data_IF_318780549048
#
_entry.id   IF_318780549048
#
_cell.length_a   1.000
_cell.length_b   1.000
_cell.length_c   1.000
_cell.angle_alpha   90.00
_cell.angle_beta   90.00
_cell.angle_gamma   90.00
#
_symmetry.space_group_name_H-M   'P 1'
#
loop_
_entity.id
_entity.type
_entity.pdbx_description
1 polymer ?
#
# COMPACT_ATOMS: atom_id res chain seq x y z
N UNK A 1 -7.06 -9.52 19.21
CA UNK A 1 -8.35 -8.84 18.34
C UNK A 1 -7.68 -8.70 17.22
N UNK A 2 -8.47 -9.19 15.91
CA UNK A 2 -7.84 -8.02 14.40
C UNK A 2 -7.77 -6.96 14.70
N UNK A 3 -6.57 -6.19 14.02
CA UNK A 3 -6.34 -5.06 13.64
C UNK A 3 -7.42 -4.45 12.35
N UNK A 4 -8.07 -3.50 12.48
CA UNK A 4 -8.82 -2.70 11.92
C UNK A 4 -8.05 -1.57 10.95
N UNK A 5 -7.71 -1.83 9.94
CA UNK A 5 -6.79 -0.79 8.96
C UNK A 5 -7.82 -0.32 7.91
N UNK A 6 -7.67 0.66 7.77
CA UNK A 6 -8.39 1.89 6.50
C UNK A 6 -7.66 2.73 5.88
N UNK A 7 -8.50 2.69 4.62
CA UNK A 7 -8.09 3.84 3.59
C UNK A 7 -8.54 5.21 3.70
N UNK A 8 -7.90 6.26 3.59
CA UNK A 8 -8.92 7.47 3.62
C UNK A 8 -8.05 8.29 2.60
N UNK A 9 -9.12 8.74 1.50
CA UNK A 9 -8.92 9.41 0.32
C UNK A 9 -10.04 10.72 0.50
N UNK A 10 -10.07 11.70 1.18
CA UNK A 10 -11.25 12.73 1.16
C UNK A 10 -10.22 13.58 1.47
N UNK A 11 -11.12 14.95 2.09
CA UNK A 11 -10.36 15.97 2.00
C UNK A 11 -10.34 16.54 3.40
N UNK A 12 -9.70 17.75 3.80
CA UNK A 12 -9.16 17.67 4.84
C UNK A 12 -10.04 18.51 5.94
N UNK A 13 -11.78 17.90 6.00
CA UNK A 13 -13.12 18.12 6.55
C UNK A 13 -13.79 16.87 6.60
N UNK A 14 -13.95 16.19 5.67
CA UNK A 14 -14.32 14.78 5.82
C UNK A 14 -14.16 13.96 6.65
N UNK A 15 -12.80 14.23 7.03
CA UNK A 15 -11.96 13.19 8.07
C UNK A 15 -13.35 13.08 9.42
N UNK A 16 -13.76 14.84 9.96
CA UNK A 16 -13.84 14.93 11.04
C UNK A 16 -15.81 14.33 11.67
N UNK A 17 -16.34 13.83 10.18
CA UNK A 17 -17.15 13.23 9.74
C UNK A 17 -17.28 11.88 10.47
N UNK A 18 -16.09 11.30 10.82
CA UNK A 18 -16.24 9.52 10.41
C UNK A 18 -16.03 9.48 11.92
N UNK A 19 -16.72 8.19 12.70
CA UNK A 19 -16.10 7.75 13.82
C UNK A 19 -15.01 6.83 13.69
N UNK A 20 -13.86 7.07 14.64
CA UNK A 20 -12.09 6.74 14.45
C UNK A 20 -12.40 4.93 15.27
N UNK A 21 -13.04 5.14 16.61
CA UNK A 21 -13.05 4.23 17.32
C UNK A 21 -13.04 2.86 16.39
N UNK A 22 -12.36 1.97 17.19
CA UNK A 22 -12.03 1.04 16.65
C UNK A 22 -10.68 0.50 16.05
N UNK A 23 -10.62 1.68 14.85
CA UNK A 23 -9.72 1.57 13.87
C UNK A 23 -7.88 2.03 14.44
N UNK A 24 -7.76 0.73 14.18
CA UNK A 24 -6.15 0.76 14.51
C UNK A 24 -5.18 1.81 13.77
N UNK A 25 -5.82 1.22 11.94
CA UNK A 25 -4.62 2.56 11.41
C UNK A 25 -5.47 2.64 10.40
N UNK A 26 -5.15 4.11 9.74
CA UNK A 26 -5.47 4.74 9.35
C UNK A 26 -4.84 5.28 8.26
N UNK A 27 -4.54 4.66 6.89
CA UNK A 27 -3.77 5.09 5.70
C UNK A 27 -4.60 6.22 5.18
N UNK A 28 -3.59 7.59 4.76
CA UNK A 28 -3.97 8.54 4.10
C UNK A 28 -3.24 8.67 2.57
N UNK A 29 -4.09 8.68 1.77
CA UNK A 29 -4.07 8.22 0.63
C UNK A 29 -4.59 9.33 -0.82
N UNK A 30 -3.58 9.67 -1.29
CA UNK A 30 -2.32 8.88 -1.87
C UNK A 30 -1.51 10.50 -1.80
N UNK A 31 0.16 10.20 -1.49
CA UNK A 31 1.39 10.86 -1.77
C UNK A 31 1.98 9.90 -3.10
N UNK A 32 2.70 11.27 -3.46
CA UNK A 32 3.19 10.79 -5.31
C UNK A 32 4.54 10.91 -5.52
N UNK A 33 5.22 10.94 -6.13
CA UNK A 33 6.52 10.78 -6.24
C UNK A 33 6.89 12.47 -7.00
N UNK A 34 7.60 13.09 -6.99
CA UNK A 34 7.84 14.48 -7.42
C UNK A 34 9.71 14.19 -7.46
N UNK A 35 10.52 13.84 -8.81
CA UNK A 35 11.14 13.10 -8.93
C UNK A 35 11.59 11.87 -8.58
N UNK A 36 12.73 11.51 -7.58
CA UNK A 36 12.90 10.39 -7.05
C UNK A 36 12.44 10.52 -5.39
N UNK A 37 11.52 11.41 -4.89
CA UNK A 37 11.52 11.82 -3.41
C UNK A 37 9.78 11.47 -3.41
N UNK A 38 9.24 11.28 -2.42
CA UNK A 38 8.11 11.30 -1.60
C UNK A 38 7.51 12.23 -1.31
N UNK A 39 6.35 13.35 -2.00
CA UNK A 39 5.99 14.17 -1.65
C UNK A 39 4.50 14.85 -1.52
N UNK A 40 4.39 15.52 -0.99
CA UNK A 40 3.26 16.34 -0.70
C UNK A 40 2.43 17.10 -2.26
N UNK A 41 1.77 16.66 -2.49
CA UNK A 41 1.34 17.31 -4.20
C UNK A 41 0.78 19.06 -3.83
N UNK A 42 0.22 19.15 -3.09
CA UNK A 42 0.31 20.53 -2.66
C UNK A 42 -0.79 21.29 -1.38
N UNK A 43 -1.12 22.24 -1.18
CA UNK A 43 -1.20 22.85 -0.19
C UNK A 43 -2.51 22.12 0.93
N UNK A 44 -3.40 21.80 0.17
CA UNK A 44 -4.93 20.97 0.18
C UNK A 44 -4.36 19.25 1.06
N UNK A 45 -3.31 18.79 0.38
CA UNK A 45 -3.09 17.30 0.60
C UNK A 45 -2.39 17.60 2.22
N UNK A 46 -1.79 18.63 1.68
CA UNK A 46 -0.73 19.05 3.42
C UNK A 46 -1.94 19.22 4.78
N UNK A 47 -3.11 19.99 4.21
CA UNK A 47 -4.02 20.50 5.33
C UNK A 47 -4.65 18.90 5.47
N UNK A 48 -5.12 18.01 5.00
CA UNK A 48 -5.59 16.68 5.16
C UNK A 48 -4.96 16.10 5.94
N UNK A 49 -3.77 16.09 5.81
CA UNK A 49 -3.01 14.88 6.69
C UNK A 49 -2.41 15.62 7.97
N UNK A 50 -2.03 17.17 7.51
CA UNK A 50 -2.27 17.22 9.02
C UNK A 50 -3.76 17.26 10.16
N UNK A 51 -4.87 17.12 9.55
CA UNK A 51 -5.84 16.68 10.04
C UNK A 51 -6.09 15.40 10.66
N UNK A 52 -6.13 14.41 9.43
CA UNK A 52 -6.21 12.90 9.69
C UNK A 52 -4.83 12.54 11.16
N UNK A 53 -3.80 13.29 10.56
CA UNK A 53 -2.60 12.77 11.91
C UNK A 53 -3.53 13.75 13.32
N UNK A 54 -3.80 14.92 13.01
CA UNK A 54 -4.55 15.41 14.68
C UNK A 54 -5.89 14.00 15.28
N UNK A 55 -6.28 13.52 14.46
CA UNK A 55 -7.53 12.46 15.06
C UNK A 55 -6.89 11.72 16.00
N UNK A 56 -5.63 11.50 16.14
CA UNK A 56 -4.82 10.75 17.25
C UNK A 56 -4.78 11.32 18.70
N UNK A 57 -5.09 12.60 18.38
CA UNK A 57 -5.86 13.68 19.68
C UNK A 57 -6.63 13.09 20.25
N UNK A 58 -7.94 12.73 19.45
CA UNK A 58 -9.23 12.11 19.79
C UNK A 58 -9.21 10.06 20.17
N UNK A 59 -7.94 9.65 19.29
CA UNK A 59 -7.75 8.57 18.70
C UNK A 59 -6.69 8.20 19.48
N UNK A 60 -6.40 7.95 20.68
CA UNK A 60 -4.96 8.11 21.15
C UNK A 60 -4.20 6.86 20.40
N UNK A 61 -5.19 5.36 20.42
CA UNK A 61 -3.86 4.49 19.96
C UNK A 61 -4.17 4.38 18.03
N UNK A 62 -4.88 5.09 18.02
CA UNK A 62 -4.62 4.97 16.40
C UNK A 62 -3.28 5.62 15.80
N UNK A 63 -2.99 4.84 14.83
CA UNK A 63 -1.50 4.85 13.76
C UNK A 63 -2.30 5.41 12.77
N UNK A 64 -0.95 6.87 11.89
CA UNK A 64 -1.66 7.19 10.91
C UNK A 64 -0.34 6.71 10.25
N UNK A 65 -0.01 6.20 8.80
CA UNK A 65 0.33 6.03 7.74
C UNK A 65 0.14 6.76 6.63
N UNK A 66 1.21 7.62 5.63
CA UNK A 66 1.02 7.87 4.20
C UNK A 66 1.11 7.19 3.25
N UNK A 67 0.20 6.91 2.60
CA UNK A 67 0.50 5.85 1.30
C UNK A 67 1.09 6.46 0.16
N UNK A 68 2.10 6.19 -0.61
CA UNK A 68 2.56 6.23 -1.73
C UNK A 68 1.38 5.21 -2.83
N UNK A 69 1.08 6.11 -4.00
CA UNK A 69 0.67 5.34 -5.47
C UNK A 69 -0.94 5.44 -5.30
N UNK A 70 -1.53 4.41 -5.33
CA UNK A 70 -3.17 3.89 -5.70
C UNK A 70 -3.05 3.77 -7.42
N UNK A 71 -4.27 3.09 -7.86
CA UNK A 71 -4.28 3.08 -9.01
C UNK A 71 -4.10 4.26 -9.75
N UNK A 72 -2.61 4.53 -11.19
CA UNK A 72 -2.88 5.53 -11.61
C UNK A 72 -1.49 6.46 -11.00
N UNK A 73 -1.72 6.30 -9.73
CA UNK A 73 -0.28 7.31 -8.98
C UNK A 73 1.32 6.76 -8.77
N UNK A 74 1.24 5.66 -9.54
CA UNK A 74 2.37 5.01 -9.72
C UNK A 74 3.28 4.88 -11.00
N UNK A 75 3.11 6.57 -11.69
CA UNK A 75 3.18 6.74 -13.27
C UNK A 75 4.98 6.09 -13.48
N UNK A 76 5.81 6.72 -12.73
CA UNK A 76 7.07 6.85 -12.53
C UNK A 76 8.04 6.08 -11.95
N UNK A 77 6.91 5.36 -11.17
CA UNK A 77 7.74 4.12 -9.96
C UNK A 77 8.66 3.47 -10.69
N UNK A 78 8.31 2.66 -11.79
CA UNK A 78 9.43 1.70 -12.06
C UNK A 78 10.95 2.26 -12.49
N UNK A 79 10.69 3.35 -13.43
CA UNK A 79 12.06 4.09 -13.58
C UNK A 79 12.60 4.82 -12.52
N UNK A 80 12.00 5.22 -11.54
CA UNK A 80 12.84 5.79 -10.26
C UNK A 80 12.78 5.00 -9.20
N UNK A 81 12.68 3.61 -9.23
CA UNK A 81 13.17 2.52 -8.31
C UNK A 81 14.00 1.64 -8.91
N UNK A 82 14.19 1.98 -9.97
CA UNK A 82 15.41 1.27 -10.76
C UNK A 82 16.96 1.33 -10.38
N UNK A 83 17.05 2.51 -9.53
CA UNK A 83 18.10 3.26 -9.55
C UNK A 83 18.58 2.77 -7.72
N UNK A 84 19.61 2.17 -7.21
CA UNK A 84 19.42 2.69 -5.72
C UNK A 84 19.59 3.93 -5.12
N UNK A 85 20.16 4.99 -5.71
CA UNK A 85 20.52 6.41 -5.32
C UNK A 85 18.86 7.06 -5.18
N UNK A 86 17.93 6.43 -6.09
CA UNK A 86 16.11 7.13 -6.18
C UNK A 86 15.63 6.53 -5.16
N UNK A 87 16.35 4.75 -5.01
CA UNK A 87 15.33 4.23 -3.89
C UNK A 87 16.34 5.14 -2.40
N UNK A 88 17.22 5.33 -2.30
CA UNK A 88 17.92 6.16 -1.05
C UNK A 88 17.12 7.22 -0.79
N UNK A 89 16.81 8.41 -2.25
CA UNK A 89 16.57 9.65 -1.94
C UNK A 89 14.81 9.16 -1.32
N UNK A 90 14.43 8.50 -2.01
CA UNK A 90 12.92 8.43 -1.65
C UNK A 90 12.63 7.61 -0.15
N UNK A 91 13.36 6.65 0.75
CA UNK A 91 13.29 6.53 1.78
C UNK A 91 13.54 7.73 2.83
N UNK A 92 14.71 8.31 2.34
CA UNK A 92 14.91 9.91 2.78
C UNK A 92 13.89 10.94 3.39
N UNK A 93 13.41 10.83 2.01
CA UNK A 93 12.29 12.20 1.93
C UNK A 93 10.69 11.48 2.92
N UNK A 94 10.55 9.94 2.88
CA UNK A 94 9.74 8.89 3.31
C UNK A 94 9.62 10.05 4.99
N UNK A 95 10.95 9.33 5.17
CA UNK A 95 11.45 9.30 6.74
C UNK A 95 10.97 10.76 7.13
N UNK A 96 11.68 12.30 5.90
CA UNK A 96 11.17 12.96 6.24
C UNK A 96 9.99 13.61 6.39
N UNK A 97 8.87 13.21 5.60
CA UNK A 97 7.29 13.30 5.64
C UNK A 97 7.40 12.85 7.12
N UNK A 98 7.47 11.61 7.04
CA UNK A 98 6.49 10.90 8.52
C UNK A 98 7.33 11.66 9.55
N UNK A 99 8.08 12.67 9.69
CA UNK A 99 9.01 12.70 11.05
C UNK A 99 8.06 14.32 10.95
N UNK A 100 8.28 14.97 10.23
CA UNK A 100 7.69 16.21 9.99
C UNK A 100 5.64 16.14 10.37
N UNK A 101 5.54 15.58 10.06
CA UNK A 101 3.69 15.73 10.04
C UNK A 101 3.86 14.81 11.19
N UNK A 102 4.30 13.49 11.91
CA UNK A 102 4.21 12.74 13.05
C UNK A 102 3.42 11.46 12.52
N UNK A 103 3.59 11.36 11.32
CA UNK A 103 2.31 10.01 11.13
C UNK A 103 3.52 8.69 11.62
N UNK A 104 2.90 7.90 11.43
CA UNK A 104 3.52 6.73 12.30
C UNK A 104 4.13 5.55 11.20
N UNK A 105 4.20 5.90 9.93
CA UNK A 105 5.12 4.78 8.79
C UNK A 105 4.47 5.60 7.32
N UNK A 106 4.74 3.92 6.41
CA UNK A 106 4.31 4.39 5.10
C UNK A 106 3.76 3.21 4.79
N UNK A 107 3.13 3.07 3.88
CA UNK A 107 1.93 2.14 3.01
C UNK A 107 2.72 2.58 1.21
N UNK A 108 3.16 1.19 0.86
CA UNK A 108 3.35 1.29 -0.58
C UNK A 108 2.26 1.00 -1.28
N UNK A 109 1.33 1.41 -2.46
CA UNK A 109 0.55 1.34 -3.08
C UNK A 109 1.14 1.12 -4.77
N UNK A 110 1.88 0.34 -4.85
CA UNK A 110 2.61 0.00 -6.15
C UNK A 110 1.68 -0.33 -7.25
N UNK A 111 1.05 -0.57 -8.12
CA UNK A 111 0.33 -1.24 -8.83
C UNK A 111 1.15 -1.73 -10.40
N UNK A 112 1.67 -1.88 -10.35
CA UNK A 112 2.06 -3.24 -9.47
C UNK A 112 3.70 -3.35 -9.93
N UNK A 113 5.06 -3.87 -8.79
CA UNK A 113 5.90 -3.95 -9.64
C UNK A 113 6.19 -5.35 -10.34
N UNK A 114 7.10 -5.24 -11.17
CA UNK A 114 7.18 -5.96 -12.14
C UNK A 114 6.12 -6.60 -13.04
N UNK A 115 4.58 -6.37 -13.26
CA UNK A 115 3.62 -6.58 -13.87
C UNK A 115 2.62 -5.62 -14.61
N UNK A 116 1.77 -6.05 -15.01
CA UNK A 116 1.49 -4.93 -15.66
C UNK A 116 0.50 -4.52 -14.85
N UNK A 117 0.14 -3.34 -14.81
CA UNK A 117 -1.16 -2.23 -13.38
C UNK A 117 -2.27 -1.59 -14.56
N UNK A 118 -1.90 -0.39 -14.12
CA UNK A 118 -2.47 0.92 -14.44
C UNK A 118 -2.27 1.17 -16.25
N UNK A 119 -2.86 1.24 -16.84
CA UNK A 119 -3.16 1.40 -18.10
C UNK A 119 -1.76 2.76 -18.97
N UNK A 120 -1.20 2.10 -19.52
CA UNK A 120 0.15 2.77 -20.21
C UNK A 120 1.19 3.62 -19.25
N UNK A 121 1.29 2.80 -17.70
CA UNK A 121 2.23 2.93 -16.81
C UNK A 121 3.47 1.88 -17.26
N UNK A 122 4.79 2.32 -17.21
CA UNK A 122 5.99 1.11 -17.30
C UNK A 122 6.11 0.21 -16.03
N UNK A 123 5.94 -1.01 -16.49
CA UNK A 123 6.71 -2.01 -15.91
C UNK A 123 7.93 -3.12 -16.18
N UNK A 124 8.80 -3.25 -15.02
CA UNK A 124 9.90 -4.43 -16.26
C UNK A 124 9.99 -5.65 -14.93
N UNK A 125 10.41 -6.35 -15.43
CA UNK A 125 10.73 -7.72 -14.74
C UNK A 125 11.47 -7.36 -13.61
N UNK A 126 12.51 -6.30 -13.23
CA UNK A 126 13.67 -6.53 -12.19
C UNK A 126 12.73 -5.17 -11.56
N UNK A 127 11.79 -4.71 -11.74
CA UNK A 127 10.63 -4.37 -10.63
C UNK A 127 10.42 -5.06 -9.02
N UNK A 128 10.60 -5.96 -9.75
CA UNK A 128 10.32 -7.20 -8.15
C UNK A 128 11.33 -7.51 -7.74
N UNK A 129 12.49 -6.96 -8.11
CA UNK A 129 13.87 -6.91 -6.82
C UNK A 129 13.82 -5.58 -6.57
N UNK A 130 13.73 -4.64 -7.20
CA UNK A 130 13.91 -3.12 -7.00
C UNK A 130 12.62 -2.95 -5.74
N UNK A 131 11.69 -3.61 -6.03
CA UNK A 131 10.79 -3.25 -4.53
C UNK A 131 11.47 -3.84 -3.34
N UNK A 132 12.09 -5.64 -3.90
CA UNK A 132 12.68 -5.47 -2.35
C UNK A 132 13.67 -4.91 -1.93
N UNK A 133 14.36 -4.26 -3.06
CA UNK A 133 15.15 -3.47 -2.32
C UNK A 133 15.08 -1.57 -2.21
N UNK A 134 13.82 -1.58 -2.28
CA UNK A 134 13.10 -0.59 -1.90
C UNK A 134 12.91 -0.43 -0.33
N UNK A 135 12.13 -1.40 0.05
CA UNK A 135 11.29 -1.88 1.43
C UNK A 135 13.00 -2.10 2.38
N UNK A 136 14.29 -2.79 1.74
CA UNK A 136 15.16 -2.49 2.47
C UNK A 136 15.92 -0.86 2.50
N UNK A 137 15.99 -0.26 1.65
CA UNK A 137 16.17 1.02 2.02
C UNK A 137 14.97 2.12 3.14
N UNK A 138 13.75 1.96 2.88
CA UNK A 138 12.96 2.54 4.05
C UNK A 138 13.16 2.09 5.11
N UNK A 139 13.43 0.33 5.25
CA UNK A 139 13.75 0.28 6.89
C UNK A 139 15.14 0.90 7.43
N UNK A 140 15.76 1.26 6.36
CA UNK A 140 17.25 1.58 6.91
C UNK A 140 17.49 2.92 7.35
N UNK A 141 16.20 3.96 6.88
CA UNK A 141 16.42 5.33 7.18
C UNK A 141 14.77 5.55 7.64
N UNK A 142 13.83 4.59 7.90
CA UNK A 142 12.74 4.82 9.51
C UNK A 142 13.36 4.67 10.31
N UNK A 143 12.34 5.32 11.05
CA UNK A 143 12.80 4.89 12.84
C UNK A 143 12.56 3.41 12.99
N UNK A 144 13.10 3.06 14.30
CA UNK A 144 12.54 1.55 15.04
C UNK A 144 10.93 2.24 15.63
N UNK A 145 10.27 1.16 15.44
CA UNK A 145 8.83 1.28 15.38
C UNK A 145 7.81 2.03 14.26
N UNK A 146 8.29 2.70 13.54
CA UNK A 146 7.82 3.03 12.30
C UNK A 146 7.18 1.86 11.38
N UNK A 147 6.07 2.13 11.14
CA UNK A 147 5.11 1.19 10.10
C UNK A 147 5.48 0.87 8.85
N UNK A 148 5.76 -0.25 8.07
CA UNK A 148 5.72 -0.14 7.05
C UNK A 148 4.45 -1.30 6.37
N UNK A 149 4.02 -0.95 6.03
CA UNK A 149 2.98 -1.56 4.72
C UNK A 149 3.18 -1.42 3.16
N UNK A 150 2.37 -2.37 2.62
CA UNK A 150 1.85 -2.20 1.20
C UNK A 150 0.84 -2.72 0.54
N UNK A 151 0.27 -2.50 -0.42
CA UNK A 151 -0.93 -2.94 -0.85
C UNK A 151 -0.57 -3.85 -2.20
N UNK A 152 -1.80 -4.93 -1.98
CA UNK A 152 -1.34 -6.30 -3.26
C UNK A 152 -2.03 -6.72 -3.60
N UNK A 153 -2.01 -6.67 -5.24
CA UNK A 153 -3.05 -7.48 -5.72
C UNK A 153 -3.72 -8.67 -5.45
N UNK A 154 -4.67 -8.74 -5.34
CA UNK A 154 -5.39 -10.54 -4.90
C UNK A 154 -5.88 -11.08 -6.05
N UNK A 155 -5.60 -12.67 -6.30
CA UNK A 155 -5.84 -12.93 -7.19
C UNK A 155 -5.56 -14.94 -6.88
N UNK A 156 -6.21 -15.99 -7.80
CA UNK A 156 -5.98 -17.28 -7.13
C UNK A 156 -5.06 -17.33 -8.74
N UNK A 157 -5.05 -16.94 -9.93
CA UNK A 157 -4.02 -17.24 -10.97
C UNK A 157 -2.45 -16.97 -10.48
N UNK A 158 -2.30 -16.93 -9.70
CA UNK A 158 -0.53 -16.80 -10.09
C UNK A 158 -0.13 -15.13 -10.59
N UNK A 159 -1.25 -14.49 -11.07
CA UNK A 159 -0.77 -13.09 -11.76
C UNK A 159 -0.07 -12.14 -10.89
N UNK A 160 -0.67 -11.89 -9.52
CA UNK A 160 -0.18 -10.86 -8.27
C UNK A 160 1.12 -11.44 -7.79
N UNK A 161 1.11 -12.68 -7.73
CA UNK A 161 1.83 -13.33 -6.60
C UNK A 161 3.38 -13.01 -7.44
N UNK A 162 3.47 -12.87 -8.75
CA UNK A 162 5.10 -12.94 -9.48
C UNK A 162 5.31 -11.15 -9.00
N UNK A 163 4.42 -10.36 -8.78
CA UNK A 163 5.08 -8.91 -8.71
C UNK A 163 5.66 -8.93 -7.51
N UNK A 164 5.95 -9.65 -6.17
CA UNK A 164 7.15 -9.77 -5.00
C UNK A 164 7.68 -11.29 -4.29
N UNK A 165 8.72 -10.40 -4.62
CA UNK A 165 9.48 -11.36 -3.67
C UNK A 165 9.38 -11.62 -2.41
N UNK A 166 8.37 -12.73 -1.76
CA UNK A 166 7.70 -12.73 -0.77
C UNK A 166 8.39 -13.45 0.21
N UNK A 167 9.35 -14.14 0.22
CA UNK A 167 10.13 -14.89 1.36
C UNK A 167 10.78 -13.57 2.02
N UNK A 168 11.34 -12.81 1.01
CA UNK A 168 12.26 -11.35 1.23
C UNK A 168 11.81 -10.54 1.86
N UNK A 169 10.23 -9.93 1.50
CA UNK A 169 9.90 -8.98 1.46
C UNK A 169 8.63 -9.24 3.02
N UNK A 170 8.46 -9.98 2.89
CA UNK A 170 7.28 -10.30 3.87
C UNK A 170 8.38 -10.43 6.12
N UNK A 171 8.98 -10.58 5.98
CA UNK A 171 10.65 -10.23 6.76
C UNK A 171 10.47 -8.68 7.64
N UNK A 172 10.39 -8.17 6.68
CA UNK A 172 11.16 -6.30 6.99
C UNK A 172 9.68 -5.56 6.61
N UNK A 173 8.34 -5.88 6.39
CA UNK A 173 7.16 -5.50 6.53
C UNK A 173 6.27 -5.44 7.86
N UNK A 174 5.16 -4.68 8.59
CA UNK A 174 4.76 -5.02 9.69
C UNK A 174 3.54 -5.80 9.02
N UNK A 175 2.88 -5.37 7.59
CA UNK A 175 1.69 -6.32 7.44
C UNK A 175 1.36 -6.27 5.89
N UNK A 176 1.10 -6.72 4.72
CA UNK A 176 0.51 -6.83 4.00
C UNK A 176 -0.77 -5.98 3.76
N UNK A 177 -1.33 -5.38 2.74
CA UNK A 177 -2.93 -5.21 2.60
C UNK A 177 -3.15 -5.56 1.53
N UNK A 178 -4.13 -6.76 1.85
CA UNK A 178 -4.41 -7.40 0.43
C UNK A 178 -5.44 -7.16 -0.25
N UNK A 179 -5.67 -6.78 -1.59
CA UNK A 179 -7.12 -5.96 -2.33
C UNK A 179 -7.45 -7.26 -2.83
N UNK A 180 -8.27 -8.25 -2.06
CA UNK A 180 -9.53 -9.12 -1.98
C UNK A 180 -10.71 -8.38 -2.77
N UNK A 181 -10.81 -7.15 -3.40
CA UNK A 181 -11.64 -7.09 -4.11
C UNK A 181 -11.90 -6.58 -5.49
N UNK A 182 -12.48 -5.92 -6.43
CA UNK A 182 -12.33 -6.06 -7.65
C UNK A 182 -12.21 -7.15 -8.91
N UNK A 183 -12.48 -8.61 -7.82
CA UNK A 183 -12.46 -10.04 -8.82
C UNK A 183 -13.31 -9.81 -9.98
N UNK A 184 -14.80 -9.17 -9.97
CA UNK A 184 -15.40 -8.75 -11.01
C UNK A 184 -15.52 -7.09 -11.16
N UNK A 185 -15.92 -6.44 -11.78
CA UNK A 185 -15.91 -5.11 -12.04
C UNK A 185 -16.21 -5.02 -13.75
N UNK A 186 -16.74 -3.45 -14.12
CA UNK A 186 -17.13 -2.78 -15.34
C UNK A 186 -16.46 -3.86 -16.58
N UNK A 187 -15.59 -4.09 -16.45
CA UNK A 187 -14.77 -4.88 -17.80
C UNK A 187 -15.13 -6.67 -18.02
N UNK A 188 -15.58 -6.90 -16.74
CA UNK A 188 -16.27 -8.40 -16.63
C UNK A 188 -17.16 -8.84 -17.67
N UNK A 189 -16.83 -10.20 -18.83
CA UNK A 189 -18.00 -10.37 -19.72
C UNK A 189 -19.16 -11.07 -18.64
N UNK A 190 -18.87 -11.65 -17.58
CA UNK A 190 -19.82 -12.10 -16.51
C UNK A 190 -20.03 -11.84 -15.54
N UNK A 191 -21.21 -11.42 -15.10
CA UNK A 191 -21.55 -11.34 -13.00
C UNK A 191 -20.80 -12.12 -12.62
N UNK A 192 -20.20 -11.27 -11.16
CA UNK A 192 -19.82 -12.01 -10.21
C UNK A 192 -20.03 -11.36 -8.72
N UNK A 193 -19.31 -12.16 -7.77
CA UNK A 193 -19.34 -10.82 -6.42
C UNK A 193 -17.91 -10.13 -6.68
N UNK A 194 -17.83 -8.75 -6.40
CA UNK A 194 -17.06 -7.97 -6.03
C UNK A 194 -15.44 -8.42 -5.36
N UNK A 195 -16.11 -8.55 -4.66
CA UNK A 195 -15.50 -8.92 -2.92
C UNK A 195 -16.28 -10.79 -2.52
N UNK A 196 -15.80 -11.83 -3.09
CA UNK A 196 -15.91 -13.33 -2.45
C UNK A 196 -15.12 -12.71 -1.39
N UNK A 197 -16.12 -13.86 -0.24
CA UNK A 197 -14.87 -14.45 0.99
C UNK A 197 -14.67 -15.42 0.35
N UNK A 198 -15.26 -16.83 -0.26
CA UNK A 198 -14.98 -17.95 -0.42
C UNK A 198 -15.41 -18.09 -2.03
N UNK A 199 -14.81 -19.01 -2.70
CA UNK A 199 -15.31 -19.26 -4.44
C UNK A 199 -16.61 -19.88 -4.30
N UNK A 200 -17.59 -19.43 -5.03
CA UNK A 200 -18.66 -19.29 -5.05
C UNK A 200 -18.67 -20.62 -6.26
N UNK A 201 -20.26 -20.91 -6.91
CA UNK A 201 -20.12 -21.95 -8.04
C UNK A 201 -19.42 -21.69 -9.11
N UNK A 202 -18.78 -20.60 -9.27
CA UNK A 202 -17.90 -20.22 -10.44
C UNK A 202 -17.02 -20.21 -10.34
N UNK A 203 -15.81 -21.07 -9.35
CA UNK A 203 -14.31 -21.31 -8.96
C UNK A 203 -13.41 -20.11 -9.01
N UNK A 204 -14.06 -19.17 -8.74
CA UNK A 204 -13.44 -17.45 -8.98
C UNK A 204 -12.32 -16.85 -7.60
N UNK A 205 -11.66 -16.69 -8.27
CA UNK A 205 -10.75 -15.18 -7.10
C UNK A 205 -11.78 -15.30 -6.09
N UNK A 206 -11.12 -15.17 -4.85
CA UNK A 206 -11.94 -14.79 -3.52
C UNK A 206 -10.69 -14.23 -2.43
N UNK A 207 -11.32 -13.90 -1.12
CA UNK A 207 -10.35 -13.38 -0.02
C UNK A 207 -9.35 -15.01 0.25
N UNK A 208 -10.27 -15.82 0.46
CA UNK A 208 -9.80 -17.01 1.12
C UNK A 208 -8.68 -18.04 0.07
N UNK A 209 -9.02 -17.77 -1.23
CA UNK A 209 -8.09 -18.50 -2.56
C UNK A 209 -7.03 -17.58 -2.43
N UNK A 210 -6.86 -16.65 -2.37
CA UNK A 210 -5.72 -15.31 -2.39
C UNK A 210 -4.68 -15.11 -0.97
N UNK A 211 -5.51 -15.58 0.11
CA UNK A 211 -4.29 -15.95 1.20
C UNK A 211 -3.68 -17.31 0.82
N UNK A 212 -4.69 -18.26 0.89
CA UNK A 212 -4.57 -19.66 0.43
C UNK A 212 -2.57 -20.04 -0.58
N UNK A 213 -2.89 -18.73 -1.30
CA UNK A 213 -1.95 -18.46 -2.18
C UNK A 213 -0.66 -17.87 -2.05
N UNK A 214 -0.79 -16.30 -1.12
CA UNK A 214 0.40 -16.33 -0.18
C UNK A 214 1.20 -17.48 0.94
N UNK A 215 0.00 -18.04 1.43
CA UNK A 215 0.55 -19.35 2.36
C UNK A 215 1.19 -19.84 1.65
N UNK A 216 0.89 -20.53 0.32
CA UNK A 216 1.66 -21.89 -0.19
C UNK A 216 3.33 -20.87 -0.72
N UNK A 217 3.03 -19.92 -0.57
CA UNK A 217 4.41 -19.16 -0.84
C UNK A 217 5.62 -19.07 0.21
N UNK A 218 4.61 -19.35 1.24
CA UNK A 218 5.22 -19.45 2.59
C UNK A 218 5.27 -17.96 3.39
N UNK A 219 4.06 -17.19 3.04
CA UNK A 219 3.86 -15.91 3.93
C UNK A 219 3.14 -17.07 5.08
N UNK A 220 3.14 -16.38 6.32
CA UNK A 220 2.87 -16.75 7.24
C UNK A 220 1.88 -15.74 7.97
N UNK A 221 0.30 -16.46 8.23
CA UNK A 221 -0.72 -15.07 8.83
C UNK A 221 -0.49 -15.13 10.36
N UNK A 222 -0.07 -13.77 10.73
CA UNK A 222 -0.09 -13.45 11.76
C UNK A 222 -1.21 -12.89 12.64
#
# INVERSE_FOLDING_TARGET
NPQVIAYYAGDEKSIDEFELEGVDQLIYSFLHLKGNQLAIDNEADSLTLLNVVNQKKKYPKLKVLVSLGGWGGCKTCSDVFSTEEDRIAFAISTAQIIASYQADGIDLDWEYPGISGFPGHKYQPEDRENFTDLVVQLRKYMKEGDILSFAAGANSDGYFEQSIEWDKVMPLVDNVNLMTYDFYGSGSSKTGHHTPLGSGEFKEGSAVSSIQALMNLGVKPE
#
